data_IF_939618401791
#
_entry.id   IF_939618401791
#
_cell.length_a   1.000
_cell.length_b   1.000
_cell.length_c   1.000
_cell.angle_alpha   90.00
_cell.angle_beta   90.00
_cell.angle_gamma   90.00
#
_symmetry.space_group_name_H-M   'P 1'
#
loop_
_entity.id
_entity.type
_entity.pdbx_description
1 polymer ?
#
# COMPACT_ATOMS: atom_id res chain seq x y z
N UNK A 1 -26.72 32.41 -7.49
CA UNK A 1 -25.75 31.86 -8.01
C UNK A 1 -25.81 30.43 -7.53
N UNK A 2 -26.59 29.60 -7.79
CA UNK A 2 -26.37 28.42 -7.23
C UNK A 2 -25.59 27.21 -7.36
N UNK A 3 -24.99 27.04 -5.11
CA UNK A 3 -24.28 26.04 -4.89
C UNK A 3 -24.52 24.73 -5.07
N UNK A 4 -24.47 23.99 -6.64
CA UNK A 4 -24.33 22.51 -6.42
C UNK A 4 -23.42 22.10 -5.64
N UNK A 5 -23.60 22.05 -4.36
CA UNK A 5 -23.07 20.24 -3.78
C UNK A 5 -22.80 19.36 -4.06
N UNK A 6 -21.91 19.07 -5.02
CA UNK A 6 -21.90 17.68 -5.88
C UNK A 6 -22.12 16.47 -4.72
N UNK A 7 -23.28 16.03 -4.40
CA UNK A 7 -23.66 15.00 -3.72
C UNK A 7 -22.95 14.29 -3.59
N UNK A 8 -21.73 13.38 -3.42
CA UNK A 8 -21.73 12.38 -3.29
C UNK A 8 -22.41 10.95 -3.38
N UNK A 9 -22.67 10.75 -4.24
CA UNK A 9 -23.14 9.70 -4.66
C UNK A 9 -22.64 8.31 -4.02
N UNK A 10 -23.10 7.13 -3.62
CA UNK A 10 -22.34 5.81 -2.97
C UNK A 10 -21.93 5.40 -4.56
N UNK A 11 -21.99 5.98 -5.64
CA UNK A 11 -21.78 5.10 -6.71
C UNK A 11 -20.61 6.19 -7.65
N UNK A 12 -20.60 7.04 -6.85
CA UNK A 12 -19.32 7.71 -7.24
C UNK A 12 -17.72 7.37 -6.03
N UNK A 13 -18.02 7.03 -5.08
CA UNK A 13 -17.59 6.52 -3.66
C UNK A 13 -16.70 5.23 -4.87
N UNK A 14 -17.70 4.28 -4.92
CA UNK A 14 -17.38 2.84 -5.35
C UNK A 14 -16.60 3.15 -6.77
N UNK A 15 -16.96 4.24 -7.42
CA UNK A 15 -15.97 4.28 -8.81
C UNK A 15 -14.84 4.82 -8.54
N UNK A 16 -14.58 5.61 -7.39
CA UNK A 16 -12.98 6.66 -7.04
C UNK A 16 -12.31 4.85 -6.51
N UNK A 17 -12.75 4.53 -5.52
CA UNK A 17 -11.99 3.34 -5.48
C UNK A 17 -11.67 1.87 -6.05
N UNK A 18 -12.58 1.94 -6.88
CA UNK A 18 -11.96 0.98 -8.22
C UNK A 18 -10.98 1.55 -8.93
N UNK A 19 -10.87 2.94 -9.39
CA UNK A 19 -10.20 3.60 -10.05
C UNK A 19 -8.82 3.71 -8.89
N UNK A 20 -9.03 4.09 -7.98
CA UNK A 20 -7.94 4.03 -7.36
C UNK A 20 -6.63 2.25 -7.20
N UNK A 21 -7.90 1.51 -7.13
CA UNK A 21 -7.14 -0.05 -7.37
C UNK A 21 -6.82 -0.31 -8.60
N UNK A 22 -7.35 -0.13 -9.52
CA UNK A 22 -7.36 0.25 -10.88
C UNK A 22 -5.36 0.56 -10.79
N UNK A 23 -5.33 1.54 -10.62
CA UNK A 23 -3.99 2.39 -10.61
C UNK A 23 -3.16 1.69 -10.23
N UNK A 24 -3.49 1.44 -8.71
CA UNK A 24 -2.26 0.46 -8.27
C UNK A 24 -2.03 -1.02 -8.86
N UNK A 25 -2.83 -1.74 -9.46
CA UNK A 25 -2.28 -2.81 -9.49
C UNK A 25 -1.96 -2.26 -11.23
N UNK A 26 -1.77 -1.76 -12.75
CA UNK A 26 -1.14 -1.28 -13.39
C UNK A 26 0.06 -0.81 -12.91
N UNK A 27 0.21 0.06 -12.14
CA UNK A 27 1.33 0.22 -11.60
C UNK A 27 2.16 -0.27 -11.33
N UNK A 28 2.01 -1.59 -10.23
CA UNK A 28 2.56 -2.94 -10.04
C UNK A 28 3.29 -3.61 -11.06
N UNK A 29 2.14 -3.81 -12.15
CA UNK A 29 2.36 -4.33 -12.98
C UNK A 29 3.58 -3.66 -13.92
N UNK A 30 3.42 -2.07 -14.26
CA UNK A 30 5.09 -1.42 -14.81
C UNK A 30 5.53 -1.97 -13.97
N UNK A 31 6.05 -1.65 -13.05
CA UNK A 31 7.10 -1.79 -11.78
C UNK A 31 7.68 -3.54 -11.89
N UNK A 32 6.93 -4.63 -11.84
CA UNK A 32 7.27 -6.10 -12.23
C UNK A 32 7.74 -6.35 -13.91
N UNK A 33 7.18 -5.63 -14.68
CA UNK A 33 8.10 -5.70 -15.85
C UNK A 33 9.47 -4.98 -16.11
N UNK A 34 8.90 -3.76 -15.42
CA UNK A 34 10.59 -3.35 -15.10
C UNK A 34 11.49 -4.18 -14.75
N UNK A 35 11.37 -4.65 -13.79
CA UNK A 35 12.41 -5.70 -12.75
C UNK A 35 12.99 -6.74 -13.23
N UNK A 36 11.78 -7.10 -14.41
CA UNK A 36 12.19 -8.30 -15.03
C UNK A 36 13.02 -8.03 -16.09
N UNK A 37 13.14 -6.80 -16.38
CA UNK A 37 13.98 -6.82 -17.67
C UNK A 37 15.07 -6.28 -16.92
N UNK A 38 15.44 -5.85 -15.89
CA UNK A 38 16.30 -4.93 -15.37
C UNK A 38 17.41 -5.91 -14.21
N UNK A 39 16.58 -7.16 -13.77
CA UNK A 39 16.59 -7.65 -12.71
C UNK A 39 16.71 -6.18 -10.97
N UNK A 40 15.94 -5.65 -11.43
CA UNK A 40 15.72 -4.74 -10.36
C UNK A 40 14.95 -5.35 -9.53
N UNK A 41 15.52 -5.01 -7.86
CA UNK A 41 14.94 -5.41 -6.59
C UNK A 41 14.02 -4.71 -5.30
N UNK A 42 14.26 -3.00 -6.20
CA UNK A 42 13.41 -1.82 -5.07
C UNK A 42 11.94 -1.97 -4.94
N UNK A 43 11.58 -1.50 -3.97
CA UNK A 43 10.11 -0.90 -4.24
C UNK A 43 9.95 0.08 -3.51
N UNK A 44 8.75 0.54 -3.49
CA UNK A 44 8.60 1.85 -3.19
C UNK A 44 7.15 1.71 -2.53
N UNK A 45 7.34 2.85 -1.23
CA UNK A 45 5.76 3.22 -0.53
C UNK A 45 5.31 4.46 -1.33
N UNK A 46 4.06 4.21 -1.47
CA UNK A 46 2.93 5.31 -2.40
C UNK A 46 1.93 5.66 -1.71
N UNK A 47 1.19 6.87 -1.74
CA UNK A 47 0.58 7.56 -1.60
C UNK A 47 -0.14 8.50 -2.43
N UNK A 48 -1.58 8.34 -2.61
CA UNK A 48 -1.92 9.05 -3.99
C UNK A 48 -3.03 9.50 -3.67
N UNK A 49 -4.13 10.40 -4.43
CA UNK A 49 -4.96 11.22 -4.00
C UNK A 49 -5.91 11.52 -5.13
N UNK A 50 -7.04 11.06 -5.18
CA UNK A 50 -8.18 11.71 -6.28
C UNK A 50 -9.19 12.81 -5.46
N UNK A 51 -9.06 13.63 -6.49
CA UNK A 51 -9.99 15.15 -5.89
C UNK A 51 -11.24 15.27 -7.03
N UNK A 52 -12.19 14.80 -6.52
CA UNK A 52 -13.58 14.78 -7.41
C UNK A 52 -14.31 16.31 -6.96
N UNK A 53 -14.69 17.01 -7.38
CA UNK A 53 -15.03 18.45 -6.84
C UNK A 53 -14.61 19.03 -5.75
N UNK A 54 -15.59 18.57 -4.33
CA UNK A 54 -14.73 19.14 -3.30
C UNK A 54 -14.43 17.85 -2.18
N UNK A 55 -14.39 16.73 -2.79
CA UNK A 55 -14.25 15.51 -2.55
C UNK A 55 -12.74 15.00 -2.76
N UNK A 56 -11.88 14.51 -1.33
CA UNK A 56 -10.71 13.63 -1.99
C UNK A 56 -10.76 12.37 -0.86
N UNK A 57 -10.52 11.33 -2.43
CA UNK A 57 -10.10 9.91 -1.85
C UNK A 57 -8.76 9.61 -1.80
N UNK A 58 -7.96 9.57 -0.69
CA UNK A 58 -6.88 8.96 -0.32
C UNK A 58 -6.71 7.79 -0.69
N UNK A 59 -5.63 7.17 -1.21
CA UNK A 59 -5.06 5.88 -1.37
C UNK A 59 -3.59 5.52 -1.00
N UNK A 60 -3.20 4.58 0.15
CA UNK A 60 -2.06 4.40 0.30
C UNK A 60 -1.60 2.46 0.04
N UNK A 61 -0.34 2.63 0.22
CA UNK A 61 0.30 1.34 -0.29
C UNK A 61 1.90 1.40 0.75
N UNK A 62 2.44 1.18 1.57
CA UNK A 62 3.77 1.42 2.30
C UNK A 62 3.20 1.98 3.55
N UNK A 63 4.12 2.88 4.07
CA UNK A 63 4.61 3.60 5.33
C UNK A 63 4.15 5.22 5.17
N UNK A 64 3.46 5.62 3.84
CA UNK A 64 3.21 7.19 3.53
C UNK A 64 2.21 7.18 4.39
N UNK A 65 2.47 8.29 5.29
CA UNK A 65 1.01 9.08 5.72
C UNK A 65 0.74 10.28 4.92
N UNK A 66 -0.65 10.82 4.81
CA UNK A 66 -1.14 11.79 4.31
C UNK A 66 -1.66 12.48 5.37
N UNK A 67 -2.05 14.07 5.51
CA UNK A 67 -2.52 14.98 6.30
C UNK A 67 -3.28 15.80 5.68
N UNK A 68 -4.59 16.18 6.31
CA UNK A 68 -5.31 16.93 5.41
C UNK A 68 -5.13 17.97 6.58
N UNK A 69 -5.02 19.40 6.41
CA UNK A 69 -5.11 20.80 7.13
C UNK A 69 -6.86 21.08 7.13
N UNK A 70 -7.38 20.75 7.58
CA UNK A 70 -8.47 21.92 8.04
C UNK A 70 -8.68 21.88 9.00
N UNK A 71 -9.67 23.44 9.35
CA UNK A 71 -10.04 24.74 10.26
C UNK A 71 -8.31 24.69 11.21
N UNK A 72 -7.75 24.45 10.62
CA UNK A 72 -6.09 24.79 11.78
C UNK A 72 -5.39 23.52 12.34
N UNK A 73 -6.75 22.46 12.18
CA UNK A 73 -6.21 21.54 12.53
C UNK A 73 -5.28 20.37 11.44
N UNK A 74 -4.60 19.46 11.61
CA UNK A 74 -4.02 18.35 11.05
C UNK A 74 -5.03 17.19 11.23
N UNK A 75 -5.54 16.22 9.91
CA UNK A 75 -6.44 15.19 9.98
C UNK A 75 -5.86 13.90 9.37
N UNK A 76 -5.50 13.12 9.99
CA UNK A 76 -4.92 11.89 8.89
C UNK A 76 -5.60 11.28 8.39
N UNK A 77 -5.45 10.93 7.11
CA UNK A 77 -5.88 10.44 6.03
C UNK A 77 -5.60 8.63 5.25
N UNK A 78 -4.98 8.11 6.24
CA UNK A 78 -4.00 7.15 5.82
C UNK A 78 -3.47 6.11 7.21
N UNK A 79 -3.74 4.99 6.92
CA UNK A 79 -2.93 4.38 8.12
C UNK A 79 -1.42 3.45 7.51
N UNK A 80 -0.44 3.53 8.29
CA UNK A 80 0.72 2.99 7.34
C UNK A 80 0.05 1.61 7.75
N UNK A 81 1.13 0.50 6.71
CA UNK A 81 1.43 -0.74 6.40
C UNK A 81 2.24 -1.26 7.14
N UNK A 82 2.06 -1.34 8.61
CA UNK A 82 3.23 -2.16 9.12
C UNK A 82 2.94 -3.55 9.72
N UNK A 83 3.76 -4.48 9.57
CA UNK A 83 4.23 -5.86 10.07
C UNK A 83 3.66 -6.24 11.34
N UNK A 84 3.58 -5.18 12.78
CA UNK A 84 2.89 -5.58 13.90
C UNK A 84 1.33 -4.99 14.02
N UNK A 85 0.89 -4.64 13.13
CA UNK A 85 -0.54 -4.54 13.05
C UNK A 85 -1.30 -5.93 12.13
N UNK A 86 -2.47 -5.91 13.37
CA UNK A 86 -2.75 -7.33 13.58
C UNK A 86 -3.17 -8.02 11.68
N UNK A 87 -3.88 -6.85 11.11
CA UNK A 87 -4.48 -7.14 9.88
C UNK A 87 -3.54 -7.26 8.81
N UNK A 88 -2.65 -6.75 8.60
CA UNK A 88 -0.89 -6.54 8.03
C UNK A 88 -0.56 -8.06 8.23
N UNK A 89 -0.15 -8.48 9.63
CA UNK A 89 0.39 -9.92 9.97
C UNK A 89 -0.67 -10.66 9.24
N UNK A 90 -2.15 -10.42 9.02
CA UNK A 90 -2.47 -11.70 8.83
C UNK A 90 -2.25 -11.87 6.85
N UNK A 91 -2.26 -10.53 6.72
CA UNK A 91 -2.08 -10.72 4.85
C UNK A 91 -0.18 -11.03 4.37
N UNK A 92 0.36 -11.14 5.66
CA UNK A 92 2.06 -11.42 5.31
C UNK A 92 1.83 -13.17 5.59
N UNK A 93 0.96 -13.85 6.14
CA UNK A 93 0.80 -14.88 6.31
C UNK A 93 0.18 -15.58 5.22
N UNK A 94 -0.93 -14.77 4.94
CA UNK A 94 -1.70 -15.35 3.92
C UNK A 94 -0.98 -15.06 2.07
N UNK A 95 0.30 -14.43 2.38
CA UNK A 95 1.04 -14.42 1.18
C UNK A 95 2.36 -15.69 1.05
N UNK A 96 2.34 -16.36 2.39
CA UNK A 96 3.36 -17.33 2.96
C UNK A 96 4.39 -17.25 3.29
N UNK A 97 4.00 -15.86 3.90
CA UNK A 97 5.41 -14.97 5.06
C UNK A 97 4.85 -15.54 6.21
N UNK A 98 6.08 -14.92 7.31
CA UNK A 98 5.79 -14.71 8.59
C UNK A 98 5.92 -13.45 8.97
N UNK A 99 5.99 -12.96 10.16
CA UNK A 99 6.35 -11.71 10.33
C UNK A 99 7.23 -12.01 11.83
N UNK A 100 8.31 -12.01 11.60
CA UNK A 100 9.56 -12.09 12.64
C UNK A 100 10.36 -10.71 13.38
N UNK A 101 10.86 -10.87 14.38
CA UNK A 101 11.49 -9.91 14.65
C UNK A 101 13.10 -9.98 14.84
N UNK A 102 13.01 -8.53 13.83
CA UNK A 102 15.25 -8.84 13.53
C UNK A 102 15.39 -7.67 14.26
N UNK A 103 16.73 -7.56 15.09
CA UNK A 103 16.95 -6.49 15.69
C UNK A 103 16.17 -5.87 16.76
N UNK A 104 14.99 -6.66 17.30
CA UNK A 104 14.25 -5.73 17.56
C UNK A 104 12.91 -5.09 17.22
N UNK A 105 12.80 -5.21 15.71
CA UNK A 105 11.91 -4.51 15.10
C UNK A 105 11.03 -5.79 14.03
N UNK A 106 9.83 -5.58 14.05
CA UNK A 106 8.87 -6.55 13.35
C UNK A 106 8.99 -6.17 12.07
N UNK A 107 9.17 -7.32 11.38
CA UNK A 107 9.65 -7.49 9.66
C UNK A 107 8.79 -8.45 9.02
N UNK A 108 7.94 -8.16 8.03
CA UNK A 108 7.98 -9.20 7.56
C UNK A 108 8.59 -9.60 6.44
N UNK A 109 8.49 -11.55 6.69
CA UNK A 109 9.47 -12.37 6.37
C UNK A 109 9.28 -13.11 5.13
N UNK A 110 10.18 -13.58 4.09
CA UNK A 110 9.91 -14.36 3.34
C UNK A 110 10.90 -15.25 2.97
N UNK A 111 10.63 -16.62 3.39
CA UNK A 111 11.59 -18.07 3.68
C UNK A 111 12.69 -18.10 1.92
N UNK A 112 13.93 -18.07 1.97
CA UNK A 112 14.44 -18.46 0.98
C UNK A 112 14.87 -19.74 0.26
N UNK A 113 14.49 -20.80 1.45
CA UNK A 113 14.31 -22.05 1.32
C UNK A 113 15.26 -22.49 2.37
N UNK A 114 15.31 -24.06 2.33
CA UNK A 114 16.09 -24.76 3.56
C UNK A 114 17.72 -24.30 3.77
N UNK A 115 17.57 -23.73 4.83
CA UNK A 115 19.13 -23.30 5.33
C UNK A 115 19.51 -21.50 4.84
N UNK A 116 18.77 -21.25 4.01
CA UNK A 116 19.14 -20.23 3.24
C UNK A 116 18.75 -18.54 3.79
N UNK A 117 17.92 -18.66 5.18
CA UNK A 117 17.43 -17.78 6.01
C UNK A 117 16.25 -16.81 5.00
N UNK A 118 15.91 -15.42 5.34
CA UNK A 118 14.19 -14.84 4.50
C UNK A 118 15.14 -13.46 4.28
N UNK A 119 14.15 -13.08 3.56
CA UNK A 119 14.56 -11.60 2.94
C UNK A 119 13.20 -11.21 4.04
N UNK A 120 13.76 -9.74 4.78
CA UNK A 120 12.72 -9.25 5.49
C UNK A 120 12.75 -7.78 4.57
N UNK A 121 10.91 -7.25 5.17
CA UNK A 121 10.68 -6.18 4.95
C UNK A 121 10.29 -5.42 6.56
N UNK A 122 10.27 -4.07 6.26
CA UNK A 122 9.56 -3.80 7.33
C UNK A 122 8.61 -3.16 7.17
N UNK A 123 7.57 -3.28 6.10
CA UNK A 123 6.31 -2.98 5.49
C UNK A 123 5.76 -3.98 5.14
N UNK A 124 4.39 -4.15 4.82
CA UNK A 124 3.73 -5.55 4.51
C UNK A 124 3.13 -4.73 3.33
N UNK A 125 3.21 -3.95 2.78
CA UNK A 125 3.11 -3.42 1.28
C UNK A 125 3.83 -2.34 0.62
N UNK A 126 3.92 -2.74 -0.58
CA UNK A 126 4.90 -2.06 -1.39
C UNK A 126 4.65 -2.56 -3.23
N UNK A 127 4.93 -1.10 -4.04
CA UNK A 127 5.16 -1.63 -5.34
C UNK A 127 6.69 -2.01 -5.28
N UNK A 128 6.50 -2.93 -6.51
CA UNK A 128 7.99 -3.43 -6.67
C UNK A 128 7.91 -4.50 -5.76
N UNK A 129 9.77 -4.21 -5.28
CA UNK A 129 10.18 -5.96 -4.43
C UNK A 129 9.54 -7.45 -4.78
N UNK A 130 10.07 -7.60 -6.16
CA UNK A 130 9.58 -8.47 -6.85
C UNK A 130 10.18 -10.22 -5.85
N UNK A 131 11.10 -9.88 -5.20
CA UNK A 131 11.65 -11.22 -4.77
C UNK A 131 11.16 -11.44 -3.67
N UNK A 132 10.10 -10.22 -2.69
CA UNK A 132 8.95 -10.24 -1.83
C UNK A 132 7.55 -10.95 -2.27
N UNK A 133 7.54 -10.60 -3.25
CA UNK A 133 6.03 -11.02 -3.45
C UNK A 133 5.98 -12.69 -3.40
N UNK A 134 4.48 -13.12 -2.90
CA UNK A 134 3.24 -12.17 -3.02
C UNK A 134 3.20 -11.80 -1.21
N UNK A 135 4.13 -12.12 -0.20
CA UNK A 135 4.30 -11.36 1.15
C UNK A 135 4.08 -9.93 0.79
N UNK A 136 4.75 -9.38 0.34
CA UNK A 136 4.30 -7.91 -0.05
C UNK A 136 3.50 -7.60 -1.01
N UNK A 137 2.13 -6.98 -0.44
CA UNK A 137 0.88 -6.71 -1.53
C UNK A 137 1.11 -4.98 -1.84
N UNK A 138 1.02 -5.30 -3.19
CA UNK A 138 0.48 -3.47 -3.61
C UNK A 138 -0.80 -3.16 -3.61
N UNK A 139 -1.65 -4.11 -2.93
CA UNK A 139 -3.12 -3.48 -3.04
C UNK A 139 -3.09 -2.41 -1.76
N UNK A 140 -3.91 -1.17 -2.75
CA UNK A 140 -3.70 -0.25 -1.46
C UNK A 140 -5.32 0.03 -0.23
N UNK A 141 -5.02 0.38 0.80
CA UNK A 141 -6.11 0.50 1.84
C UNK A 141 -6.72 2.24 1.27
#
# INVERSE_FOLDING_TARGET
EDGASTVVTPELEKLARRAMKNVAARFEESCLAHAARTGDKSGASAVWSLLVGLKLVVANTGDCLAVLGRNGQGVVLTCEHMPHIPSEAALVRAGGGEVIEEDGVPSAAKSKGPGMGYLGSRLTRAFGNPDMKPVLTAIPS
#
